data_IF_728033662991
#
_entry.id   IF_728033662991
#
_cell.length_a   1.000
_cell.length_b   1.000
_cell.length_c   1.000
_cell.angle_alpha   90.00
_cell.angle_beta   90.00
_cell.angle_gamma   90.00
#
_symmetry.space_group_name_H-M   'P 1'
#
loop_
_entity.id
_entity.type
_entity.pdbx_description
1 polymer ?
#
# COMPACT_ATOMS: atom_id res chain seq x y z
N UNK A 1 13.93 2.84 54.14
CA UNK A 1 12.58 3.41 53.84
C UNK A 1 12.58 4.71 52.74
N UNK A 2 13.23 5.94 52.63
CA UNK A 2 13.26 6.98 52.39
C UNK A 2 13.56 7.26 50.79
N UNK A 3 14.34 6.33 50.15
CA UNK A 3 14.87 5.94 49.23
C UNK A 3 13.58 5.36 48.51
N UNK A 4 13.69 3.96 48.61
CA UNK A 4 12.35 3.88 47.83
C UNK A 4 11.28 4.27 47.75
N UNK A 5 11.06 4.91 48.94
CA UNK A 5 9.73 6.36 48.41
C UNK A 5 9.56 7.13 47.33
N UNK A 6 10.85 7.91 47.51
CA UNK A 6 11.19 8.82 46.38
C UNK A 6 11.42 8.83 45.14
N UNK A 7 11.96 7.19 44.90
CA UNK A 7 11.87 6.72 43.70
C UNK A 7 10.91 6.47 43.09
N UNK A 8 9.59 5.38 44.19
CA UNK A 8 8.50 5.63 43.67
C UNK A 8 7.86 6.42 43.13
N UNK A 9 7.79 8.06 43.55
CA UNK A 9 7.13 8.82 43.83
C UNK A 9 7.84 9.67 42.39
N UNK A 10 9.03 9.31 41.86
CA UNK A 10 9.47 9.95 40.86
C UNK A 10 9.73 9.20 39.44
N UNK A 11 9.46 7.88 39.61
CA UNK A 11 8.64 6.68 38.30
C UNK A 11 7.58 7.13 37.88
N UNK A 12 6.27 7.21 39.29
CA UNK A 12 5.01 7.65 39.30
C UNK A 12 4.70 8.47 38.54
N UNK A 13 6.02 9.88 38.87
CA UNK A 13 5.50 11.15 38.36
C UNK A 13 6.10 10.70 36.74
N UNK A 14 7.06 10.84 36.75
CA UNK A 14 7.35 10.23 35.57
C UNK A 14 6.08 9.10 34.05
N UNK A 15 5.75 8.52 34.72
CA UNK A 15 5.06 7.65 34.61
C UNK A 15 3.66 8.48 33.79
N UNK A 16 2.88 9.49 34.74
CA UNK A 16 1.88 10.00 34.72
C UNK A 16 2.15 11.01 33.60
N UNK A 17 3.19 11.74 33.44
CA UNK A 17 4.02 12.47 32.54
C UNK A 17 3.76 12.17 31.35
N UNK A 18 4.69 10.73 30.97
CA UNK A 18 4.00 10.17 29.99
C UNK A 18 2.67 9.71 29.46
N UNK A 19 2.34 9.31 30.57
CA UNK A 19 0.41 9.10 29.77
C UNK A 19 0.17 10.46 29.35
N UNK A 20 0.27 11.63 29.91
CA UNK A 20 -0.03 12.97 29.63
C UNK A 20 0.05 13.42 28.39
N UNK A 21 1.41 13.34 27.86
CA UNK A 21 1.87 13.77 26.75
C UNK A 21 1.60 12.65 25.51
N UNK A 22 1.33 11.53 26.16
CA UNK A 22 0.61 10.44 24.62
C UNK A 22 -0.97 11.30 24.82
N UNK A 23 -1.45 11.37 26.12
CA UNK A 23 -3.08 12.02 25.51
C UNK A 23 -3.02 12.98 24.53
N UNK A 24 -1.76 14.13 24.69
CA UNK A 24 -2.24 15.46 24.53
C UNK A 24 -1.36 15.75 23.30
N UNK A 25 -0.74 14.48 22.68
CA UNK A 25 -0.72 13.79 21.18
C UNK A 25 -1.54 13.48 20.31
N UNK A 26 -2.14 12.48 20.80
CA UNK A 26 -3.50 11.69 20.11
C UNK A 26 -4.53 12.77 20.29
N UNK A 27 -4.60 13.61 21.00
CA UNK A 27 -6.14 14.76 20.63
C UNK A 27 -5.10 15.75 19.74
N UNK A 28 -4.11 15.92 19.71
CA UNK A 28 -3.73 17.39 18.89
C UNK A 28 -3.80 16.46 17.29
N UNK A 29 -3.38 14.97 16.98
CA UNK A 29 -3.91 14.19 16.27
C UNK A 29 -5.14 14.08 15.95
N UNK A 30 -6.16 13.74 16.97
CA UNK A 30 -7.59 13.82 16.03
C UNK A 30 -7.98 14.97 15.59
N UNK A 31 -7.54 16.54 16.29
CA UNK A 31 -7.65 17.13 15.76
C UNK A 31 -7.48 17.74 14.41
N UNK A 32 -6.34 17.44 14.71
CA UNK A 32 -5.56 17.64 12.97
C UNK A 32 -6.50 16.93 11.87
N UNK A 33 -6.83 15.78 11.89
CA UNK A 33 -7.16 14.77 11.29
C UNK A 33 -8.57 15.22 10.78
N UNK A 34 -9.39 15.96 11.84
CA UNK A 34 -10.52 16.54 11.69
C UNK A 34 -10.74 17.76 11.01
N UNK A 35 -9.34 18.58 10.91
CA UNK A 35 -9.27 19.67 10.65
C UNK A 35 -9.19 19.54 8.73
N UNK A 36 -8.63 18.55 8.59
CA UNK A 36 -8.48 17.85 7.65
C UNK A 36 -9.54 17.72 6.52
N UNK A 37 -10.26 16.63 7.39
CA UNK A 37 -11.58 15.99 6.96
C UNK A 37 -12.49 17.10 6.89
N UNK A 38 -12.37 18.59 7.13
CA UNK A 38 -13.38 19.61 6.61
C UNK A 38 -13.17 20.61 5.97
N UNK A 39 -11.97 20.01 4.99
CA UNK A 39 -11.55 20.90 4.23
C UNK A 39 -12.39 20.15 2.92
N UNK A 40 -12.82 21.79 2.10
CA UNK A 40 -13.20 20.78 1.08
C UNK A 40 -12.38 20.55 -0.34
N UNK A 41 -12.84 19.29 -1.00
CA UNK A 41 -12.46 18.77 -1.69
C UNK A 41 -11.97 19.64 -3.22
N UNK A 42 -10.90 19.58 -3.58
CA UNK A 42 -10.44 20.74 -4.82
C UNK A 42 -11.08 20.49 -5.96
N UNK A 43 -11.55 21.04 -6.79
CA UNK A 43 -12.06 20.78 -7.79
C UNK A 43 -11.20 19.97 -9.03
N UNK A 44 -9.96 20.46 -8.85
CA UNK A 44 -8.93 20.29 -10.24
C UNK A 44 -8.72 18.37 -9.40
N UNK A 45 -8.89 18.01 -8.21
CA UNK A 45 -8.67 16.74 -7.83
C UNK A 45 -9.77 15.39 -8.29
N UNK A 46 -10.83 16.47 -8.27
CA UNK A 46 -12.10 15.57 -9.29
C UNK A 46 -12.11 15.14 -10.06
N UNK A 47 -11.25 16.31 -10.77
CA UNK A 47 -11.09 16.88 -12.29
C UNK A 47 -9.92 15.52 -12.84
N UNK A 48 -8.49 15.28 -11.97
CA UNK A 48 -7.65 14.20 -12.35
C UNK A 48 -8.38 12.44 -12.00
N UNK A 49 -9.09 12.52 -10.49
CA UNK A 49 -10.05 11.73 -10.64
C UNK A 49 -10.89 10.30 -11.13
N UNK A 50 -11.78 11.55 -11.79
CA UNK A 50 -12.55 11.28 -13.32
C UNK A 50 -11.66 10.72 -13.95
N UNK A 51 -10.79 11.15 -14.40
CA UNK A 51 -9.95 10.01 -15.59
C UNK A 51 -9.61 8.96 -15.21
N UNK A 52 -9.44 8.15 -13.81
CA UNK A 52 -8.72 7.32 -13.68
C UNK A 52 -9.73 5.82 -13.63
N UNK A 53 -9.62 4.67 -13.98
CA UNK A 53 -10.82 3.88 -14.12
C UNK A 53 -11.71 3.06 -13.09
N UNK A 54 -11.31 3.58 -12.13
CA UNK A 54 -12.15 3.00 -10.61
C UNK A 54 -12.86 4.18 -10.02
N UNK A 55 -12.50 5.43 -9.90
CA UNK A 55 -13.07 6.20 -9.25
C UNK A 55 -14.82 6.72 -9.62
N UNK A 56 -15.36 6.58 -11.08
CA UNK A 56 -16.69 7.13 -11.89
C UNK A 56 -17.20 5.48 -11.47
N UNK A 57 -16.77 4.20 -10.93
CA UNK A 57 -17.45 3.57 -10.79
C UNK A 57 -17.81 3.12 -9.17
N UNK A 58 -17.31 3.28 -8.66
CA UNK A 58 -17.38 3.66 -6.85
C UNK A 58 -18.89 4.29 -6.84
N UNK A 59 -19.53 3.29 -5.87
CA UNK A 59 -20.47 4.26 -4.69
C UNK A 59 -19.82 5.75 -4.54
N UNK A 60 -21.48 6.13 -4.30
CA UNK A 60 -21.01 7.45 -4.44
C UNK A 60 -20.69 7.71 -2.43
N UNK A 61 -20.77 6.67 -2.02
CA UNK A 61 -20.60 6.87 -0.32
C UNK A 61 -18.76 6.68 -0.29
N UNK A 62 -18.33 5.32 -0.96
CA UNK A 62 -17.01 4.74 -1.15
C UNK A 62 -15.91 6.38 -1.92
N UNK A 63 -16.65 6.99 -3.01
CA UNK A 63 -16.01 8.20 -3.27
C UNK A 63 -15.82 9.31 -2.47
N UNK A 64 -16.75 9.65 -1.87
CA UNK A 64 -16.89 10.22 -0.58
C UNK A 64 -15.82 9.76 0.81
N UNK A 65 -14.97 8.73 1.05
CA UNK A 65 -14.46 8.19 1.55
C UNK A 65 -13.38 8.34 1.48
N UNK A 66 -13.39 8.12 -0.39
CA UNK A 66 -11.78 8.10 -0.83
C UNK A 66 -11.28 9.64 -0.81
N UNK A 67 -12.21 10.28 -1.13
CA UNK A 67 -12.20 11.88 -0.82
C UNK A 67 -11.25 12.25 0.14
N UNK A 68 -11.80 12.09 1.45
CA UNK A 68 -11.54 12.20 2.99
C UNK A 68 -10.06 11.57 2.96
N UNK A 69 -10.15 9.94 2.50
CA UNK A 69 -8.73 9.70 3.07
C UNK A 69 -7.41 10.68 2.05
N UNK A 70 -7.60 10.38 0.99
CA UNK A 70 -6.60 10.91 -0.20
C UNK A 70 -6.48 12.67 0.33
N UNK A 71 -6.84 13.46 1.05
CA UNK A 71 -6.85 15.26 1.62
C UNK A 71 -5.70 14.26 2.83
N UNK A 72 -6.59 13.39 3.87
CA UNK A 72 -5.67 12.68 5.09
C UNK A 72 -4.34 12.46 4.46
N UNK A 73 -4.17 11.66 3.36
CA UNK A 73 -3.10 11.41 2.91
C UNK A 73 -1.77 12.44 2.11
N UNK A 74 -2.48 13.36 1.65
CA UNK A 74 -1.93 14.50 1.31
C UNK A 74 -1.32 15.20 2.19
N UNK A 75 -2.15 15.51 3.32
CA UNK A 75 -1.60 16.13 4.37
C UNK A 75 -0.87 16.22 5.17
N UNK A 76 -0.75 14.61 5.52
CA UNK A 76 -0.15 14.31 6.15
C UNK A 76 1.18 13.76 6.00
N UNK A 77 1.55 13.13 4.52
CA UNK A 77 2.76 12.67 3.78
C UNK A 77 3.35 13.97 3.33
N UNK A 78 4.91 13.38 3.59
CA UNK A 78 5.49 14.16 2.68
C UNK A 78 5.91 13.56 0.99
N UNK A 79 5.73 14.56 0.52
CA UNK A 79 6.07 14.16 -1.12
C UNK A 79 7.49 14.93 -1.60
N UNK A 80 8.53 13.90 -2.16
CA UNK A 80 9.88 14.46 -2.56
C UNK A 80 10.06 14.06 -3.81
N UNK A 81 10.20 14.74 -4.99
CA UNK A 81 10.93 14.61 -6.38
C UNK A 81 12.37 14.50 -6.14
N UNK A 82 12.77 13.49 -6.92
CA UNK A 82 14.08 13.27 -7.05
C UNK A 82 14.67 14.14 -8.86
N UNK A 83 15.46 14.74 -8.75
CA UNK A 83 15.42 15.81 -10.29
C UNK A 83 14.11 15.59 -10.94
N UNK A 84 12.79 15.93 -10.05
CA UNK A 84 11.86 16.24 -10.65
C UNK A 84 11.22 17.13 -9.61
N UNK A 85 10.29 18.49 -10.34
CA UNK A 85 9.19 18.89 -9.34
C UNK A 85 7.77 17.86 -9.11
N UNK A 86 6.93 17.64 -7.64
CA UNK A 86 6.15 17.17 -7.90
C UNK A 86 4.52 18.09 -7.73
N UNK A 87 3.84 17.63 -8.48
CA UNK A 87 2.66 18.05 -9.29
C UNK A 87 1.88 17.67 -8.14
N UNK A 88 0.68 19.14 -8.31
CA UNK A 88 -0.62 18.08 -7.39
C UNK A 88 -1.15 16.70 -8.04
N UNK A 89 -0.99 16.56 -9.69
CA UNK A 89 -2.00 15.46 -9.90
C UNK A 89 -0.86 14.07 -9.56
N UNK A 90 0.38 14.67 -9.63
CA UNK A 90 1.05 13.26 -8.96
C UNK A 90 0.28 12.85 -7.38
N UNK A 91 0.20 13.95 -6.73
CA UNK A 91 0.03 13.76 -5.72
C UNK A 91 -1.72 12.76 -5.18
N UNK A 92 -2.06 13.63 -5.91
CA UNK A 92 -3.98 13.15 -5.91
C UNK A 92 -3.78 11.21 -6.88
N UNK A 93 -2.85 11.01 -7.55
CA UNK A 93 -2.82 9.64 -8.38
C UNK A 93 -2.07 8.64 -7.26
N UNK A 94 -0.92 9.02 -6.92
CA UNK A 94 -0.52 8.34 -5.52
C UNK A 94 -1.17 8.29 -4.41
N UNK A 95 -1.61 9.45 -3.84
CA UNK A 95 -2.93 9.30 -2.95
C UNK A 95 -4.11 8.23 -3.36
N UNK A 96 -4.22 8.20 -4.49
CA UNK A 96 -5.88 7.49 -4.99
C UNK A 96 -5.77 6.19 -4.63
N UNK A 97 -4.39 5.59 -5.48
CA UNK A 97 -4.69 4.28 -5.50
C UNK A 97 -4.00 3.78 -3.86
N UNK A 98 -2.92 4.25 -3.47
CA UNK A 98 -3.08 3.57 -1.97
C UNK A 98 -4.16 4.21 -1.08
N UNK A 99 -4.79 4.73 -1.39
CA UNK A 99 -6.22 4.75 -0.44
C UNK A 99 -7.42 4.09 -1.18
N UNK A 100 -7.36 3.69 -2.17
CA UNK A 100 -7.87 2.67 -2.58
C UNK A 100 -8.12 1.11 -2.35
N UNK A 101 -7.25 0.46 -1.74
CA UNK A 101 -6.42 -0.37 -1.54
C UNK A 101 -6.90 -0.52 -0.06
N UNK A 102 -7.17 0.50 0.72
CA UNK A 102 -8.05 0.55 2.50
C UNK A 102 -9.39 1.30 2.41
N UNK A 103 -10.13 1.84 1.43
CA UNK A 103 -11.57 1.97 1.30
C UNK A 103 -12.37 1.83 2.25
N UNK A 104 -12.68 0.72 1.89
CA UNK A 104 -13.09 -0.91 3.29
C UNK A 104 -12.63 -0.62 4.63
N UNK A 105 -11.80 -0.39 4.45
CA UNK A 105 -10.74 -0.81 6.05
C UNK A 105 -11.15 0.01 6.91
N UNK A 106 -11.40 -0.35 8.52
CA UNK A 106 -11.56 1.06 9.34
C UNK A 106 -10.37 1.28 9.48
N UNK A 107 -9.74 2.24 8.26
CA UNK A 107 -8.38 3.52 9.05
C UNK A 107 -8.71 4.60 9.21
N UNK A 108 -8.61 5.59 10.45
CA UNK A 108 -8.59 6.48 10.65
C UNK A 108 -7.50 7.27 9.72
N UNK A 109 -6.11 7.04 9.38
CA UNK A 109 -5.39 7.42 9.10
C UNK A 109 -4.43 6.25 8.03
N UNK A 110 -4.74 6.95 6.67
CA UNK A 110 -3.94 5.39 5.87
C UNK A 110 -2.88 5.19 5.96
N UNK A 111 -2.13 4.42 6.09
CA UNK A 111 -0.75 3.79 6.45
C UNK A 111 0.12 4.62 7.38
N UNK A 112 -0.10 4.49 8.62
CA UNK A 112 -0.09 5.36 9.60
C UNK A 112 1.77 5.72 9.88
N UNK A 113 2.59 4.31 9.65
CA UNK A 113 4.12 4.43 9.79
C UNK A 113 4.30 4.95 9.35
N UNK A 114 4.17 5.33 7.57
CA UNK A 114 4.55 5.93 6.21
C UNK A 114 4.42 7.15 6.68
N UNK A 115 5.40 8.11 6.11
CA UNK A 115 6.08 9.58 6.33
C UNK A 115 6.38 10.29 5.06
N UNK A 116 7.28 9.00 4.52
CA UNK A 116 8.02 10.07 2.86
C UNK A 116 7.35 9.22 2.21
N UNK A 117 7.34 9.78 0.92
CA UNK A 117 6.51 9.18 -0.43
C UNK A 117 8.01 10.04 -1.65
N UNK A 118 8.72 9.23 -2.08
CA UNK A 118 9.93 9.39 -2.78
C UNK A 118 9.62 9.76 -4.12
N UNK A 119 9.64 10.24 -5.36
CA UNK A 119 9.31 10.06 -6.32
C UNK A 119 10.24 10.39 -7.72
N UNK A 120 10.84 9.75 -8.45
CA UNK A 120 11.45 9.46 -9.13
C UNK A 120 11.34 9.55 -11.00
N UNK A 121 11.24 10.40 -11.90
CA UNK A 121 10.74 10.48 -12.73
C UNK A 121 11.17 9.24 -13.90
N UNK A 122 12.34 8.24 -13.86
CA UNK A 122 12.75 7.32 -14.42
C UNK A 122 13.46 6.51 -13.79
N UNK A 123 13.15 5.01 -14.01
CA UNK A 123 14.07 4.15 -13.27
C UNK A 123 15.55 4.58 -12.94
N UNK A 124 16.03 5.12 -11.89
CA UNK A 124 17.60 4.87 -11.93
C UNK A 124 18.04 3.89 -12.01
N UNK A 125 18.87 3.33 -12.81
CA UNK A 125 20.08 2.35 -13.13
C UNK A 125 21.26 2.42 -12.62
N UNK A 126 21.40 2.92 -11.32
CA UNK A 126 22.81 2.62 -10.71
C UNK A 126 23.19 1.54 -10.43
N UNK A 127 24.27 1.87 -10.73
CA UNK A 127 25.36 0.06 -10.88
C UNK A 127 25.69 -0.53 -9.43
N UNK A 128 24.85 -0.69 -8.43
CA UNK A 128 24.61 -0.84 -7.55
C UNK A 128 22.85 -1.39 -6.91
N UNK A 129 22.06 -1.05 -7.59
CA UNK A 129 20.75 -2.39 -7.78
C UNK A 129 20.64 -3.18 -8.64
N UNK A 130 21.70 -4.07 -9.10
CA UNK A 130 22.16 -5.32 -9.46
C UNK A 130 22.74 -5.99 -8.47
N UNK A 131 21.60 -6.61 -7.91
CA UNK A 131 21.81 -7.65 -6.95
C UNK A 131 20.00 -8.66 -7.15
N UNK A 132 20.36 -9.44 -8.64
CA UNK A 132 19.31 -10.70 -8.70
C UNK A 132 18.52 -9.93 -10.04
N UNK A 133 19.17 -10.13 -11.01
CA UNK A 133 18.19 -10.25 -12.02
C UNK A 133 16.81 -9.33 -12.82
N UNK A 134 17.25 -8.48 -12.77
CA UNK A 134 16.23 -6.90 -13.78
C UNK A 134 14.61 -7.70 -13.17
N UNK A 135 14.37 -6.28 -13.13
CA UNK A 135 13.38 -5.36 -12.89
C UNK A 135 13.06 -5.60 -11.45
N UNK A 136 13.22 -4.17 -11.11
CA UNK A 136 12.95 -3.47 -9.74
C UNK A 136 12.76 -4.32 -8.39
N UNK A 137 13.90 -4.92 -7.92
CA UNK A 137 14.38 -5.53 -6.77
C UNK A 137 14.52 -3.86 -5.94
N UNK A 138 13.71 -3.38 -5.11
CA UNK A 138 14.22 -3.26 -3.85
C UNK A 138 15.67 -2.59 -3.60
N UNK A 139 16.20 -1.69 -4.25
CA UNK A 139 17.24 -1.31 -3.40
C UNK A 139 16.88 -0.47 -2.18
N UNK A 140 17.16 -1.28 -0.90
CA UNK A 140 17.47 -0.88 -0.09
C UNK A 140 18.26 0.06 -0.40
N UNK A 141 17.56 1.56 -0.23
CA UNK A 141 18.43 2.79 0.43
C UNK A 141 18.49 3.21 1.76
N UNK A 142 19.79 2.70 1.92
CA UNK A 142 20.41 2.21 3.25
C UNK A 142 20.97 3.97 3.42
N UNK A 143 19.42 5.28 3.29
CA UNK A 143 19.74 6.15 3.90
C UNK A 143 20.36 5.76 4.83
N UNK A 144 21.44 5.96 5.76
CA UNK A 144 21.84 5.84 6.93
C UNK A 144 21.27 5.50 8.01
N UNK A 145 20.79 4.41 8.68
CA UNK A 145 20.47 3.55 9.78
C UNK A 145 19.13 4.18 10.40
N UNK A 146 18.34 4.28 9.93
CA UNK A 146 16.90 4.78 10.58
C UNK A 146 15.47 4.71 9.95
N UNK A 147 15.64 4.22 8.62
CA UNK A 147 13.92 5.09 7.93
C UNK A 147 13.68 3.76 6.46
N UNK A 148 13.96 2.50 6.72
CA UNK A 148 13.69 2.27 5.54
C UNK A 148 12.31 1.31 5.36
N UNK A 149 11.59 1.81 6.76
CA UNK A 149 10.30 1.15 6.93
C UNK A 149 9.02 2.45 7.17
N UNK A 150 9.27 3.39 6.54
CA UNK A 150 8.56 5.09 6.74
C UNK A 150 8.46 5.94 5.47
N UNK A 151 9.05 5.22 4.32
CA UNK A 151 9.27 5.38 3.41
C UNK A 151 9.02 4.84 1.79
N UNK A 152 7.92 5.00 0.87
CA UNK A 152 7.46 4.71 -0.30
C UNK A 152 8.26 4.96 -1.37
N UNK A 153 9.02 4.29 -2.20
CA UNK A 153 9.09 4.84 -3.75
C UNK A 153 8.90 4.72 -5.13
N UNK A 154 8.56 5.50 -5.77
CA UNK A 154 7.67 5.40 -6.88
C UNK A 154 8.21 5.90 -8.15
N UNK A 155 8.38 5.23 -9.05
CA UNK A 155 9.08 5.72 -10.46
C UNK A 155 7.78 6.18 -11.22
N UNK A 156 7.53 7.49 -11.13
CA UNK A 156 6.54 8.21 -12.05
C UNK A 156 6.07 7.27 -13.57
N UNK A 157 7.16 7.56 -14.40
CA UNK A 157 7.12 7.08 -15.80
C UNK A 157 5.89 5.38 -15.77
N UNK A 158 6.03 4.72 -14.78
CA UNK A 158 5.84 3.91 -14.76
C UNK A 158 4.18 3.77 -13.82
N UNK A 159 4.24 4.49 -12.95
CA UNK A 159 2.90 5.38 -12.52
C UNK A 159 1.88 5.73 -12.80
N UNK A 160 2.43 7.12 -14.00
CA UNK A 160 1.63 7.21 -15.05
C UNK A 160 0.77 7.02 -15.63
N UNK A 161 1.50 6.03 -16.54
CA UNK A 161 0.92 4.58 -17.18
C UNK A 161 0.27 4.21 -16.85
N UNK A 162 0.42 3.69 -15.82
CA UNK A 162 -1.03 2.84 -14.98
C UNK A 162 -2.12 3.52 -14.50
N UNK A 163 -2.06 4.56 -14.20
CA UNK A 163 -2.41 5.79 -13.68
C UNK A 163 -4.36 6.12 -14.49
N UNK A 164 -4.57 6.02 -15.51
CA UNK A 164 -5.77 5.90 -16.50
C UNK A 164 -6.10 4.77 -17.37
N UNK A 165 -5.05 3.81 -17.28
CA UNK A 165 -5.49 2.75 -18.17
C UNK A 165 -5.03 1.10 -17.17
N UNK A 166 -6.15 0.26 -17.36
CA UNK A 166 -5.78 -0.78 -16.98
C UNK A 166 -5.40 -1.83 -17.69
N UNK A 167 -4.88 -2.94 -16.91
CA UNK A 167 -4.11 -3.67 -17.74
C UNK A 167 -2.60 -3.33 -17.70
N UNK A 168 -1.76 -2.44 -17.01
CA UNK A 168 -0.48 -2.68 -16.72
C UNK A 168 -0.32 -2.89 -15.45
N UNK A 169 1.24 -2.79 -15.04
CA UNK A 169 1.44 -3.07 -14.06
C UNK A 169 1.32 -1.81 -12.74
N UNK A 170 0.60 -1.98 -11.80
CA UNK A 170 0.69 -0.49 -11.67
C UNK A 170 1.67 -0.50 -10.20
N UNK A 171 2.52 0.04 -10.26
CA UNK A 171 3.78 0.19 -9.41
C UNK A 171 3.34 1.14 -7.66
N UNK A 172 2.33 1.76 -7.98
CA UNK A 172 1.82 2.34 -6.61
C UNK A 172 1.00 1.42 -6.18
N UNK A 173 0.26 0.53 -6.73
CA UNK A 173 -0.63 -1.10 -5.97
C UNK A 173 0.13 -1.45 -5.29
N UNK A 174 1.31 -1.70 -6.54
CA UNK A 174 2.97 -2.50 -5.62
C UNK A 174 3.08 -2.23 -4.19
N UNK A 175 4.02 -1.30 -4.52
CA UNK A 175 4.30 -0.59 -3.55
C UNK A 175 3.71 -0.15 -1.95
N UNK A 176 2.36 -0.12 -2.34
CA UNK A 176 1.38 0.08 -1.30
C UNK A 176 1.03 -0.98 -0.69
N UNK A 177 1.20 -2.15 -1.63
CA UNK A 177 0.77 -3.60 -1.13
C UNK A 177 1.68 -4.54 -0.29
N UNK A 178 3.07 -3.93 -0.22
CA UNK A 178 3.88 -4.19 0.75
C UNK A 178 3.69 -3.43 1.83
N UNK A 179 3.54 -2.17 1.84
CA UNK A 179 3.01 -1.27 2.97
C UNK A 179 1.69 -1.74 3.97
N UNK A 180 0.80 -2.42 3.14
CA UNK A 180 -0.21 -3.52 3.90
C UNK A 180 0.56 -4.83 4.58
N UNK A 181 1.24 -5.42 3.64
CA UNK A 181 2.12 -6.37 4.17
C UNK A 181 2.61 -6.27 5.57
N UNK A 182 3.33 -5.10 5.85
CA UNK A 182 4.04 -4.14 6.67
C UNK A 182 3.49 -3.54 7.97
N UNK A 183 2.41 -4.20 7.71
CA UNK A 183 1.72 -2.81 8.57
C UNK A 183 1.24 -4.31 10.25
N UNK A 184 1.54 -5.39 9.91
CA UNK A 184 2.06 -6.36 11.71
C UNK A 184 3.44 -6.23 11.65
N UNK A 185 4.01 -5.42 11.11
CA UNK A 185 5.90 -4.95 11.16
C UNK A 185 6.81 -6.03 10.55
N UNK A 186 6.11 -6.98 9.74
CA UNK A 186 6.86 -8.60 8.77
C UNK A 186 6.28 -8.03 7.14
N UNK A 187 7.65 -8.00 6.45
CA UNK A 187 6.76 -8.49 5.32
C UNK A 187 7.12 -10.05 4.46
N UNK A 188 5.92 -10.72 4.67
CA UNK A 188 5.78 -12.03 4.46
C UNK A 188 4.80 -12.58 3.46
N UNK A 189 4.12 -11.66 2.91
CA UNK A 189 2.94 -11.85 2.18
C UNK A 189 1.97 -12.34 3.08
N UNK A 190 1.76 -12.00 4.36
CA UNK A 190 0.40 -11.79 5.28
C UNK A 190 0.13 -11.09 5.38
N UNK A 191 -0.50 -9.96 4.69
CA UNK A 191 -1.11 -8.67 5.43
C UNK A 191 -1.51 -9.36 6.61
N UNK A 192 -1.85 -8.41 7.50
CA UNK A 192 -3.09 -8.71 8.52
C UNK A 192 -4.19 -9.06 8.61
N UNK A 193 -4.78 -9.62 8.59
CA UNK A 193 -6.00 -10.57 8.26
C UNK A 193 -6.75 -11.64 9.90
N UNK A 194 -7.85 -11.39 10.29
CA UNK A 194 -8.36 -11.82 10.78
C UNK A 194 -7.68 -13.82 11.20
N UNK A 195 -7.98 -13.63 12.42
CA UNK A 195 -7.24 -15.15 13.15
C UNK A 195 -7.87 -16.25 12.27
N UNK A 196 -9.37 -15.97 11.72
CA UNK A 196 -10.19 -16.98 11.45
C UNK A 196 -10.50 -17.26 10.20
N UNK A 197 -9.66 -16.07 9.24
CA UNK A 197 -9.86 -16.24 7.74
C UNK A 197 -7.87 -16.64 7.64
N UNK A 198 -6.82 -16.46 8.65
CA UNK A 198 -5.44 -16.98 8.38
C UNK A 198 -5.07 -18.27 7.84
N UNK A 199 -6.07 -19.57 8.08
CA UNK A 199 -5.45 -20.96 7.39
C UNK A 199 -5.98 -20.71 5.80
N UNK A 200 -7.06 -20.35 5.48
CA UNK A 200 -7.62 -20.29 3.99
C UNK A 200 -6.65 -19.60 3.54
N UNK A 201 -6.31 -18.22 3.90
CA UNK A 201 -5.22 -17.35 3.24
C UNK A 201 -3.88 -18.09 2.94
N UNK A 202 -3.14 -18.81 4.08
CA UNK A 202 -2.32 -19.11 3.87
C UNK A 202 -1.93 -20.38 3.19
N UNK A 203 -3.19 -21.46 3.37
CA UNK A 203 -3.17 -22.38 2.13
C UNK A 203 -3.35 -22.25 0.61
N UNK A 204 -4.12 -21.36 0.83
CA UNK A 204 -4.48 -20.86 -0.93
C UNK A 204 -3.42 -20.32 -1.36
N UNK A 205 -2.51 -18.90 -0.99
CA UNK A 205 -1.65 -18.24 -1.39
C UNK A 205 -0.53 -19.34 -1.91
N UNK A 206 -0.33 -20.06 -0.59
CA UNK A 206 0.68 -20.89 -0.76
C UNK A 206 0.87 -21.83 -1.33
N UNK A 207 -0.47 -22.59 -1.97
CA UNK A 207 -0.75 -23.93 -3.20
C UNK A 207 -0.38 -22.75 -4.25
N UNK A 208 -0.62 -21.73 -4.78
CA UNK A 208 -0.64 -21.20 -5.98
C UNK A 208 0.83 -20.57 -6.12
N UNK A 209 1.55 -19.72 -5.13
CA UNK A 209 3.09 -19.76 -5.01
C UNK A 209 3.89 -21.04 -5.30
N UNK A 210 3.12 -21.57 -4.63
CA UNK A 210 4.88 -23.40 -4.77
C UNK A 210 4.42 -23.75 -6.37
N UNK A 211 2.93 -23.79 -6.78
CA UNK A 211 2.80 -24.22 -8.36
C UNK A 211 3.88 -23.17 -9.38
N UNK A 212 3.44 -21.58 -9.41
CA UNK A 212 4.23 -20.66 -9.80
C UNK A 212 5.43 -20.85 -9.54
N UNK A 213 6.11 -20.90 -8.46
CA UNK A 213 7.85 -21.65 -8.29
C UNK A 213 8.26 -22.26 -9.41
N UNK A 214 7.28 -23.65 -9.38
CA UNK A 214 7.89 -24.81 -9.53
C UNK A 214 7.99 -24.35 -11.49
N UNK A 215 7.02 -23.93 -11.86
CA UNK A 215 7.08 -23.31 -13.58
C UNK A 215 7.89 -22.17 -13.47
N UNK A 216 8.04 -21.13 -12.92
CA UNK A 216 9.23 -19.97 -13.30
C UNK A 216 10.82 -21.07 -13.49
N UNK A 217 11.01 -22.00 -12.37
CA UNK A 217 11.93 -22.91 -12.62
C UNK A 217 12.24 -23.70 -13.63
N UNK A 218 11.21 -24.34 -14.18
CA UNK A 218 11.44 -25.10 -15.37
C UNK A 218 11.03 -24.11 -16.80
N UNK A 219 10.65 -22.64 -16.50
CA UNK A 219 10.61 -21.61 -17.47
C UNK A 219 9.53 -22.72 -18.75
N UNK A 220 8.84 -23.15 -18.81
CA UNK A 220 7.92 -23.28 -19.38
C UNK A 220 6.29 -23.88 -18.94
N UNK A 221 5.19 -23.76 -20.19
CA UNK A 221 4.15 -24.62 -19.58
C UNK A 221 3.52 -23.18 -18.34
N UNK A 222 3.72 -21.72 -18.86
CA UNK A 222 3.11 -21.01 -18.02
C UNK A 222 1.58 -21.24 -17.67
N UNK A 223 0.80 -21.35 -18.84
CA UNK A 223 -0.53 -21.10 -18.65
C UNK A 223 -1.38 -20.54 -18.13
N UNK A 224 -2.27 -20.81 -17.21
CA UNK A 224 -2.97 -19.73 -16.35
C UNK A 224 -1.81 -18.45 -15.39
N UNK A 225 -0.42 -19.18 -15.51
CA UNK A 225 0.46 -18.09 -14.31
C UNK A 225 1.23 -16.85 -15.10
N UNK A 226 0.63 -17.37 -16.48
CA UNK A 226 1.55 -15.79 -17.52
C UNK A 226 0.95 -14.37 -16.64
N UNK A 227 -0.20 -14.22 -16.23
CA UNK A 227 -1.10 -13.50 -15.57
C UNK A 227 -0.05 -13.02 -14.46
N UNK A 228 0.32 -13.43 -13.86
CA UNK A 228 1.15 -13.11 -12.73
C UNK A 228 2.94 -12.88 -13.28
N UNK A 229 3.04 -13.44 -14.00
CA UNK A 229 4.49 -13.53 -14.56
C UNK A 229 5.57 -14.02 -13.32
N UNK A 230 6.66 -13.93 -13.78
CA UNK A 230 7.63 -14.77 -12.95
C UNK A 230 8.73 -14.04 -11.98
N UNK A 231 8.18 -12.70 -12.02
CA UNK A 231 8.17 -11.81 -10.69
C UNK A 231 7.65 -12.11 -9.55
N UNK A 232 6.09 -12.39 -9.62
CA UNK A 232 5.74 -13.10 -8.75
C UNK A 232 6.11 -14.33 -8.19
N UNK A 233 7.10 -15.02 -8.56
CA UNK A 233 7.99 -16.12 -8.08
C UNK A 233 9.08 -15.66 -7.13
N UNK A 234 9.85 -14.19 -7.00
CA UNK A 234 10.51 -13.87 -6.76
C UNK A 234 10.62 -14.50 -4.87
N UNK A 235 9.55 -14.03 -4.24
CA UNK A 235 9.10 -14.62 -2.69
C UNK A 235 8.23 -14.20 -2.68
N UNK A 236 7.19 -14.46 -0.94
CA UNK A 236 5.75 -14.54 -0.74
C UNK A 236 5.21 -13.18 -0.89
N UNK A 237 5.99 -12.15 -0.81
CA UNK A 237 5.88 -10.75 -0.41
C UNK A 237 5.50 -10.08 -1.82
N UNK A 238 6.50 -10.59 -2.98
CA UNK A 238 6.31 -9.68 -4.30
C UNK A 238 4.74 -10.63 -4.40
N UNK A 239 4.71 -12.07 -4.49
CA UNK A 239 3.31 -12.87 -4.64
C UNK A 239 2.60 -12.15 -4.44
N UNK A 240 1.89 -11.45 -3.29
CA UNK A 240 1.46 -11.12 -2.87
C UNK A 240 1.19 -9.43 -3.50
N UNK A 241 2.47 -8.94 -3.77
CA UNK A 241 2.10 -7.96 -4.17
C UNK A 241 1.88 -7.12 -5.68
N UNK A 242 2.07 -8.38 -6.50
CA UNK A 242 1.64 -8.74 -7.40
C UNK A 242 -0.02 -9.08 -7.81
N UNK A 243 -0.52 -10.05 -7.04
CA UNK A 243 -2.19 -10.85 -6.66
C UNK A 243 -2.46 -9.25 -6.50
N UNK A 244 -1.80 -7.97 -5.91
CA UNK A 244 -3.06 -7.26 -5.26
C UNK A 244 -3.15 -6.08 -6.62
N UNK A 245 -2.05 -6.40 -7.46
CA UNK A 245 -1.87 -5.50 -8.76
C UNK A 245 -3.29 -6.32 -9.67
N UNK A 246 -2.71 -7.37 -10.08
CA UNK A 246 -4.14 -8.54 -10.55
C UNK A 246 -5.46 -8.30 -10.33
N UNK A 247 -5.44 -7.86 -9.36
CA UNK A 247 -6.60 -8.28 -8.15
C UNK A 247 -7.68 -6.92 -8.72
N UNK A 248 -6.74 -5.40 -9.06
CA UNK A 248 -7.08 -4.14 -9.40
C UNK A 248 -7.00 -4.12 -10.65
N UNK A 249 -5.66 -4.48 -11.54
CA UNK A 249 -5.38 -3.77 -13.27
C UNK A 249 -6.45 -5.09 -13.66
N UNK A 250 -6.44 -6.27 -13.21
CA UNK A 250 -7.00 -7.20 -14.17
C UNK A 250 -8.02 -8.07 -13.69
N UNK A 251 -9.23 -7.48 -12.71
CA UNK A 251 -9.76 -8.80 -11.67
C UNK A 251 -10.97 -9.60 -12.57
N UNK A 252 -11.20 -9.41 -13.98
CA UNK A 252 -11.47 -10.17 -14.44
C UNK A 252 -11.36 -11.39 -14.65
N UNK A 253 -9.96 -11.34 -15.56
CA UNK A 253 -8.97 -12.46 -15.74
C UNK A 253 -8.51 -12.94 -14.18
N UNK A 254 -8.02 -12.07 -13.16
CA UNK A 254 -7.73 -12.89 -11.73
C UNK A 254 -8.63 -13.73 -11.83
N UNK A 255 -10.14 -13.19 -11.26
CA UNK A 255 -11.29 -14.00 -10.98
C UNK A 255 -12.12 -15.50 -12.06
N UNK A 256 -11.09 -15.27 -13.34
CA UNK A 256 -11.49 -16.49 -14.04
C UNK A 256 -10.32 -17.73 -14.04
N UNK A 257 -8.97 -17.33 -13.90
CA UNK A 257 -8.39 -17.85 -13.66
C UNK A 257 -7.76 -18.42 -12.39
N UNK A 258 -7.72 -17.67 -11.34
CA UNK A 258 -7.35 -17.91 -10.15
C UNK A 258 -8.68 -17.84 -9.29
N UNK A 259 -9.80 -18.42 -9.26
CA UNK A 259 -11.46 -17.98 -8.43
C UNK A 259 -10.86 -17.52 -6.92
N UNK A 260 -10.06 -19.12 -6.17
CA UNK A 260 -9.94 -19.37 -4.70
C UNK A 260 -8.84 -18.00 -4.45
N UNK A 261 -7.91 -17.70 -5.42
CA UNK A 261 -7.11 -16.13 -4.63
C UNK A 261 -7.52 -14.97 -4.95
N UNK A 262 -8.90 -14.85 -6.21
CA UNK A 262 -9.65 -13.72 -6.36
C UNK A 262 -10.56 -13.79 -4.98
N UNK A 263 -11.59 -14.81 -4.30
CA UNK A 263 -12.07 -14.84 -3.18
C UNK A 263 -11.26 -14.61 -2.17
N UNK A 264 -10.14 -15.10 -1.82
CA UNK A 264 -9.09 -14.05 -0.47
C UNK A 264 -9.17 -12.64 -0.60
N UNK A 265 -8.74 -12.23 -1.72
CA UNK A 265 -8.50 -11.04 -2.04
C UNK A 265 -9.78 -10.08 -1.86
N UNK A 266 -10.86 -11.08 -2.36
CA UNK A 266 -12.25 -10.11 -2.43
C UNK A 266 -12.48 -9.83 -0.91
N UNK A 267 -12.23 -10.93 0.00
CA UNK A 267 -12.24 -11.25 1.34
C UNK A 267 -11.69 -10.25 2.20
N UNK A 268 -10.29 -9.99 1.67
CA UNK A 268 -9.69 -9.16 2.23
C UNK A 268 -9.71 -7.50 2.02
N UNK A 269 -9.78 -7.21 0.98
CA UNK A 269 -10.14 -5.75 0.44
C UNK A 269 -11.51 -5.30 0.78
N UNK A 270 -12.28 -6.35 0.76
CA UNK A 270 -13.67 -6.32 0.85
C UNK A 270 -14.48 -5.40 -0.06
N UNK A 271 -14.38 -5.84 -1.19
CA UNK A 271 -14.33 -4.91 -2.48
C UNK A 271 -14.22 -6.11 -3.57
N UNK A 272 -15.22 -6.31 -4.57
CA UNK A 272 -15.61 -7.19 -6.01
C UNK A 272 -15.10 -5.93 -6.86
N UNK A 273 -13.69 -6.22 -6.95
CA UNK A 273 -13.43 -5.42 -8.34
C UNK A 273 -13.64 -5.73 -9.64
N UNK A 274 -14.03 -7.31 -9.75
CA UNK A 274 -14.57 -8.10 -11.16
C UNK A 274 -15.97 -7.21 -11.43
N UNK A 275 -16.42 -6.95 -10.15
CA UNK A 275 -18.03 -6.73 -10.41
C UNK A 275 -17.83 -4.86 -11.17
N UNK A 276 -16.95 -4.24 -10.53
CA UNK A 276 -17.05 -2.82 -10.86
C UNK A 276 -16.37 -2.84 -12.67
N UNK A 277 -16.11 -4.08 -13.19
CA UNK A 277 -15.78 -3.92 -15.08
C UNK A 277 -16.45 -4.96 -15.32
N UNK A 278 -17.78 -5.45 -14.99
CA UNK A 278 -18.92 -6.25 -16.03
C UNK A 278 -20.13 -5.40 -16.07
#
# INVERSE_FOLDING_TARGET
MDYLRALLLVFGGLGVALIALFFLYDMRKKRLLHKIEMLPFPELYKTVLAKTPYYSRLSLTDQKKLQRAILIFIHTKSFVGVHMDITEEMKVIIAFYACLLLVHKETENCYESLKTIIVYPHTVVGRQIMSNGGIYSEGQFTLDGQSANDTVVIIWHEAEKAAYHLRHNNVIIHEFAHEIDFMDGVIDGIPPIEKSKYHGWVNTLYKEYTALNKISQQNRNWGKYKLLGAYAASNEAEFFAVLSERFFESPVSLKHHFPELYHELQSFYEIDTAKLFT
#
